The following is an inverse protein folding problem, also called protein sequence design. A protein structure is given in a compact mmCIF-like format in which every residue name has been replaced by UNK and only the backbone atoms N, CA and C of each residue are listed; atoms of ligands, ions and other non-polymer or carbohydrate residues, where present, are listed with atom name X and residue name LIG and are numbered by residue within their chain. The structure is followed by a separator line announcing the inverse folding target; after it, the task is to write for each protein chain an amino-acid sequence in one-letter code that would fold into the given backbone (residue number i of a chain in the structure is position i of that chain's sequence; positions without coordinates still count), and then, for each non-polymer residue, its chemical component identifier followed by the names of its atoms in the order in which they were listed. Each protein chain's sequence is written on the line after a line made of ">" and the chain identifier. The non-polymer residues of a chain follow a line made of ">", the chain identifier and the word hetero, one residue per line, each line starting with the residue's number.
data_IF_257104106507
#
_entry.id   IF_257104106507
#
_cell.length_a   1.000
_cell.length_b   1.000
_cell.length_c   1.000
_cell.angle_alpha   90.00
_cell.angle_beta   90.00
_cell.angle_gamma   90.00
#
_symmetry.space_group_name_H-M   'P 1'
#
loop_
_entity.id
_entity.type
_entity.pdbx_description
1 polymer ?
#
# COMPACT_ATOMS: atom_id res chain seq x y z
N UNK A 1 -48.59 -8.89 13.84
CA UNK A 1 -47.36 -8.72 14.15
C UNK A 1 -46.24 -9.67 14.53
N UNK A 2 -46.48 -10.86 14.48
CA UNK A 2 -45.37 -11.98 13.74
C UNK A 2 -44.39 -11.90 13.02
N UNK A 3 -45.19 -11.50 12.13
CA UNK A 3 -43.79 -11.53 10.41
C UNK A 3 -43.24 -10.30 10.95
N UNK A 4 -43.71 -9.24 11.39
CA UNK A 4 -42.46 -7.68 11.36
C UNK A 4 -41.76 -8.46 12.63
N UNK A 5 -41.79 -8.97 13.17
CA UNK A 5 -40.77 -9.28 14.77
C UNK A 5 -40.00 -10.18 14.42
N UNK A 6 -40.20 -11.45 13.20
CA UNK A 6 -39.67 -12.16 12.54
C UNK A 6 -38.32 -11.41 11.50
N UNK A 7 -38.64 -10.79 10.42
CA UNK A 7 -38.59 -9.75 9.68
C UNK A 7 -37.22 -9.17 10.73
N UNK A 8 -37.40 -8.29 11.99
CA UNK A 8 -36.59 -7.55 12.31
C UNK A 8 -35.30 -8.34 13.26
N UNK A 9 -35.87 -9.78 14.00
CA UNK A 9 -34.92 -10.43 14.41
C UNK A 9 -34.19 -11.25 13.30
N UNK A 10 -34.17 -11.33 12.43
CA UNK A 10 -33.52 -12.14 10.99
C UNK A 10 -32.55 -10.39 10.37
N UNK A 11 -32.98 -9.78 10.25
CA UNK A 11 -32.30 -8.63 10.17
C UNK A 11 -31.07 -8.26 11.15
N UNK A 12 -31.89 -7.97 12.62
CA UNK A 12 -30.37 -8.26 13.62
C UNK A 12 -29.53 -9.23 13.73
N UNK A 13 -29.99 -10.63 13.42
CA UNK A 13 -29.25 -11.94 13.34
C UNK A 13 -28.08 -11.84 11.79
N UNK A 14 -28.46 -11.00 10.81
CA UNK A 14 -27.86 -10.77 9.68
C UNK A 14 -27.26 -9.81 9.92
N UNK A 15 -27.16 -9.10 10.73
CA UNK A 15 -26.44 -7.28 10.93
C UNK A 15 -25.48 -8.35 12.19
N UNK A 16 -25.71 -8.91 12.85
CA UNK A 16 -24.56 -9.49 13.71
C UNK A 16 -23.46 -10.02 12.99
N UNK A 17 -24.08 -10.74 12.13
CA UNK A 17 -22.79 -12.13 10.96
C UNK A 17 -22.24 -10.75 10.41
N UNK A 18 -22.50 -9.83 9.75
CA UNK A 18 -21.82 -9.33 9.26
C UNK A 18 -20.60 -8.19 9.66
N UNK A 19 -21.42 -7.78 11.03
CA UNK A 19 -20.21 -7.03 11.90
C UNK A 19 -19.02 -8.07 12.77
N UNK A 20 -19.27 -9.16 13.15
CA UNK A 20 -18.66 -10.00 12.93
C UNK A 20 -17.62 -10.60 12.18
N UNK A 21 -18.15 -10.34 11.13
CA UNK A 21 -16.89 -10.96 10.13
C UNK A 21 -16.05 -9.89 9.55
N UNK A 22 -16.64 -8.27 9.87
CA UNK A 22 -15.84 -7.77 9.82
C UNK A 22 -14.97 -6.99 10.78
N UNK A 23 -15.68 -7.42 11.67
CA UNK A 23 -14.53 -7.45 13.03
C UNK A 23 -13.14 -8.78 12.97
N UNK A 24 -13.62 -9.59 12.29
CA UNK A 24 -12.59 -10.85 12.34
C UNK A 24 -11.87 -10.45 11.04
N UNK A 25 -12.09 -9.73 10.01
CA UNK A 25 -11.21 -9.25 8.95
C UNK A 25 -10.27 -8.38 9.10
N UNK A 26 -10.43 -7.83 10.85
CA UNK A 26 -9.61 -6.77 10.84
C UNK A 26 -10.01 -4.97 11.11
N UNK A 27 -11.48 -5.29 10.46
CA UNK A 27 -11.67 -4.19 10.11
C UNK A 27 -12.11 -2.57 10.91
N UNK A 28 -11.48 -3.14 12.22
CA UNK A 28 -11.68 -2.33 13.13
C UNK A 28 -10.46 -1.72 13.75
N UNK A 29 -8.95 -2.47 13.08
CA UNK A 29 -7.68 -2.50 13.74
C UNK A 29 -7.44 -1.05 13.65
N UNK A 30 -6.85 -0.19 14.16
CA UNK A 30 -6.29 1.00 13.41
C UNK A 30 -5.21 0.74 12.81
N UNK A 31 -4.48 2.42 12.16
CA UNK A 31 -3.56 2.16 11.39
C UNK A 31 -2.53 2.80 12.72
N UNK A 32 -1.36 1.65 12.66
CA UNK A 32 -0.34 1.58 13.81
C UNK A 32 0.72 2.45 12.19
N UNK A 33 1.19 3.56 13.10
CA UNK A 33 1.86 5.01 12.79
C UNK A 33 3.39 4.73 13.76
N UNK A 34 4.29 4.64 12.88
CA UNK A 34 5.60 4.81 13.54
C UNK A 34 6.23 5.46 13.12
N UNK A 35 7.48 6.86 13.59
CA UNK A 35 8.77 6.98 12.62
C UNK A 35 9.41 6.06 13.22
N UNK A 36 10.58 5.49 12.28
CA UNK A 36 11.86 4.86 12.30
C UNK A 36 12.94 5.75 11.36
N UNK A 37 14.22 4.94 11.85
CA UNK A 37 14.97 5.64 10.62
C UNK A 37 15.20 4.49 9.86
N UNK A 38 15.66 5.32 8.68
CA UNK A 38 15.80 4.34 7.52
C UNK A 38 17.30 4.50 6.93
N UNK A 39 17.64 3.95 5.95
CA UNK A 39 18.87 3.96 4.72
C UNK A 39 18.33 4.39 3.90
N UNK A 40 18.77 5.18 2.81
CA UNK A 40 18.90 5.24 1.51
C UNK A 40 18.45 3.71 0.87
N UNK A 41 16.72 4.02 0.40
CA UNK A 41 16.14 2.65 -0.62
C UNK A 41 16.48 2.76 -1.76
N UNK A 42 17.04 1.59 -2.28
CA UNK A 42 17.68 1.67 -3.69
C UNK A 42 17.15 0.30 -4.09
N UNK A 43 16.24 0.49 -5.26
CA UNK A 43 15.13 -0.36 -5.72
C UNK A 43 15.34 -0.67 -7.12
N UNK A 44 15.16 -1.90 -7.59
CA UNK A 44 14.96 -1.99 -8.83
C UNK A 44 13.65 -2.49 -9.35
N UNK A 45 13.06 -2.09 -10.48
CA UNK A 45 11.76 -2.72 -11.24
C UNK A 45 11.41 -1.97 -12.08
N UNK A 46 10.24 -1.76 -13.05
CA UNK A 46 9.69 -1.47 -13.76
C UNK A 46 8.40 0.36 -13.58
N UNK A 47 8.94 1.18 -14.53
CA UNK A 47 8.08 1.74 -14.41
C UNK A 47 6.42 1.53 -15.46
N UNK A 48 5.48 1.96 -14.68
CA UNK A 48 3.88 1.71 -15.75
C UNK A 48 3.85 3.37 -16.20
N UNK A 49 3.23 3.48 -17.23
CA UNK A 49 2.24 4.63 -17.52
C UNK A 49 1.31 3.99 -18.49
N UNK A 50 -0.27 4.63 -18.04
CA UNK A 50 -1.26 3.74 -18.84
C UNK A 50 -2.14 4.09 -17.70
N UNK A 51 -3.50 3.04 -17.84
CA UNK A 51 -4.18 2.80 -17.10
C UNK A 51 -4.50 1.54 -16.24
N UNK A 52 -5.52 1.86 -15.31
CA UNK A 52 -5.18 1.01 -14.64
C UNK A 52 -5.96 -0.84 -14.97
N UNK A 53 -6.34 -0.36 -16.02
CA UNK A 53 -7.54 -1.60 -16.91
C UNK A 53 -6.50 -2.46 -17.60
N UNK A 54 -5.14 -1.95 -18.35
CA UNK A 54 -4.67 -2.30 -18.92
C UNK A 54 -3.93 -3.57 -18.43
N UNK A 55 -3.51 -4.88 -19.74
CA UNK A 55 -3.12 -5.83 -19.27
C UNK A 55 -1.77 -5.76 -19.14
N UNK A 56 -1.51 -4.93 -19.54
CA UNK A 56 0.39 -4.66 -19.44
C UNK A 56 0.88 -4.07 -17.98
N UNK A 57 0.15 -3.50 -16.76
CA UNK A 57 0.36 -3.56 -15.26
C UNK A 57 0.43 -4.69 -14.49
N UNK A 58 -0.46 -5.52 -15.30
CA UNK A 58 -0.33 -6.99 -14.48
C UNK A 58 0.50 -8.11 -15.08
N UNK A 59 1.49 -7.68 -16.35
CA UNK A 59 2.48 -8.30 -16.74
C UNK A 59 3.68 -7.84 -15.79
N UNK A 60 3.71 -6.29 -16.41
CA UNK A 60 4.66 -6.04 -15.08
C UNK A 60 4.74 -6.22 -13.32
N UNK A 61 3.74 -6.22 -12.78
CA UNK A 61 3.73 -7.11 -11.05
C UNK A 61 3.74 -8.49 -11.44
N UNK A 62 3.44 -9.24 -12.35
CA UNK A 62 4.02 -10.85 -12.63
C UNK A 62 5.50 -10.59 -13.19
N UNK A 63 6.06 -10.01 -13.98
CA UNK A 63 7.66 -10.29 -14.10
C UNK A 63 8.41 -9.65 -12.78
N UNK A 64 8.02 -8.57 -12.06
CA UNK A 64 8.71 -8.00 -10.73
C UNK A 64 8.35 -9.26 -9.55
N UNK A 65 7.37 -9.66 -9.50
CA UNK A 65 6.76 -10.88 -8.18
C UNK A 65 7.82 -12.04 -8.74
N UNK A 66 8.43 -12.24 -9.84
CA UNK A 66 9.19 -13.42 -10.67
C UNK A 66 10.84 -12.98 -9.85
N UNK A 67 10.95 -11.89 -10.38
CA UNK A 67 12.25 -11.27 -10.02
C UNK A 67 12.58 -11.02 -8.60
N UNK A 68 11.77 -10.77 -7.76
CA UNK A 68 11.80 -9.93 -5.73
C UNK A 68 12.16 -11.64 -5.18
N UNK A 69 11.85 -12.29 -5.87
CA UNK A 69 11.86 -13.94 -4.72
C UNK A 69 10.91 -13.50 -3.69
N UNK A 70 11.82 -13.82 -2.34
CA UNK A 70 11.05 -13.82 -1.18
C UNK A 70 11.40 -12.02 -0.67
N UNK A 71 11.80 -11.34 -1.55
CA UNK A 71 11.58 -9.80 -0.94
C UNK A 71 10.48 -9.09 -0.97
N UNK A 72 9.95 -8.52 -0.34
CA UNK A 72 8.76 -7.58 -0.27
C UNK A 72 8.73 -6.92 -1.31
N UNK A 73 7.10 -6.46 -2.15
CA UNK A 73 7.09 -5.98 -3.66
C UNK A 73 7.03 -4.41 -2.85
N UNK A 74 7.50 -3.81 -3.99
CA UNK A 74 7.29 -2.15 -3.87
C UNK A 74 6.85 -1.25 -4.69
N UNK A 75 5.70 -0.51 -4.78
CA UNK A 75 5.10 -0.05 -5.16
C UNK A 75 5.34 1.66 -5.15
N UNK A 76 5.68 2.65 -6.17
CA UNK A 76 5.27 4.15 -5.73
C UNK A 76 4.32 4.98 -6.84
N UNK A 77 3.28 5.26 -6.26
CA UNK A 77 2.62 5.86 -7.29
C UNK A 77 3.21 7.01 -7.52
N UNK A 78 3.43 7.73 -8.32
CA UNK A 78 3.80 9.18 -8.76
C UNK A 78 2.21 10.29 -9.13
N UNK A 79 1.34 8.93 -9.58
CA UNK A 79 0.34 9.73 -10.16
C UNK A 79 -0.81 8.51 -9.91
N UNK A 80 -1.89 8.62 -9.18
CA UNK A 80 -2.83 7.68 -8.51
C UNK A 80 -4.23 8.35 -9.19
N UNK A 81 -4.85 7.41 -10.19
CA UNK A 81 -5.62 7.14 -10.69
C UNK A 81 -7.06 7.35 -9.95
N UNK A 82 -7.89 8.22 -10.13
CA UNK A 82 -9.49 8.43 -9.00
C UNK A 82 -10.76 7.21 -10.13
N UNK A 83 -10.09 6.88 -11.36
CA UNK A 83 -10.76 6.42 -11.75
C UNK A 83 -9.78 4.92 -12.75
N UNK A 84 -10.65 4.13 -13.57
CA UNK A 84 -10.24 3.20 -14.31
C UNK A 84 -9.78 3.26 -15.28
N UNK A 85 -10.09 4.43 -15.77
CA UNK A 85 -9.36 5.18 -17.08
C UNK A 85 -8.54 6.25 -17.23
N UNK A 86 -8.54 6.94 -16.29
CA UNK A 86 -7.10 7.69 -15.49
C UNK A 86 -5.79 6.74 -15.88
N UNK A 87 -5.21 8.41 -15.78
CA UNK A 87 -3.77 8.16 -16.21
C UNK A 87 -3.22 7.36 -14.68
N UNK A 88 -2.46 6.43 -14.93
CA UNK A 88 -1.84 5.81 -13.75
C UNK A 88 -0.06 5.47 -14.29
N UNK A 89 0.53 6.78 -13.50
CA UNK A 89 2.39 6.64 -13.17
C UNK A 89 2.64 5.74 -12.38
N UNK A 90 2.81 4.34 -11.93
CA UNK A 90 3.53 3.77 -10.81
C UNK A 90 4.99 3.28 -11.29
N UNK A 91 6.13 2.89 -9.95
CA UNK A 91 7.08 2.20 -10.08
C UNK A 91 6.61 0.61 -9.28
N UNK A 92 6.85 -0.28 -10.00
CA UNK A 92 6.74 -1.80 -9.73
C UNK A 92 8.09 -2.25 -9.36
N UNK A 93 8.49 -2.27 -8.02
CA UNK A 93 9.71 -3.04 -7.85
C UNK A 93 10.25 -3.74 -6.57
N UNK A 94 11.15 -3.88 -6.53
CA UNK A 94 11.82 -4.58 -5.29
C UNK A 94 13.30 -3.87 -5.00
N UNK A 95 13.90 -4.14 -3.34
CA UNK A 95 14.90 -4.10 -3.14
C UNK A 95 15.64 -4.83 -2.75
N UNK A 96 16.90 -5.50 -4.27
CA UNK A 96 17.63 -6.20 -4.02
C UNK A 96 19.60 -6.00 -2.98
N UNK A 97 19.22 -7.00 -2.81
CA UNK A 97 21.15 -7.42 -1.87
C UNK A 97 22.16 -6.54 -2.97
N UNK A 98 21.93 -6.42 -3.70
CA UNK A 98 22.65 -5.88 -4.49
C UNK A 98 22.17 -5.60 -6.40
N UNK A 99 22.71 -4.22 -6.87
CA UNK A 99 22.16 -3.92 -7.95
C UNK A 99 22.86 -4.84 -9.26
N UNK A 100 21.82 -5.31 -10.21
CA UNK A 100 22.48 -5.75 -10.98
C UNK A 100 22.94 -4.96 -12.53
N UNK A 101 24.25 -4.59 -12.70
CA UNK A 101 24.80 -3.61 -13.75
C UNK A 101 24.07 -4.52 -15.15
N UNK A 102 23.65 -5.66 -15.29
CA UNK A 102 23.27 -5.92 -16.99
C UNK A 102 21.55 -6.06 -17.17
N UNK A 103 21.01 -4.99 -16.36
CA UNK A 103 19.79 -4.97 -16.00
C UNK A 103 19.57 -4.72 -17.17
N UNK A 104 18.51 -4.84 -18.43
CA UNK A 104 18.28 -4.78 -19.82
C UNK A 104 16.76 -3.50 -19.33
N UNK A 105 16.89 -2.63 -20.32
CA UNK A 105 15.61 -1.77 -20.32
C UNK A 105 14.26 -2.99 -20.68
N UNK A 106 13.36 -3.05 -20.05
CA UNK A 106 12.99 -1.75 -19.55
C UNK A 106 12.84 -1.63 -17.56
N UNK A 107 13.66 -2.51 -17.83
CA UNK A 107 14.24 -2.34 -15.64
C UNK A 107 15.15 -1.32 -15.69
N UNK A 108 14.80 -0.41 -14.38
CA UNK A 108 15.31 0.40 -13.74
C UNK A 108 15.95 1.03 -12.81
N UNK A 109 16.59 1.10 -12.10
CA UNK A 109 16.94 1.36 -11.01
C UNK A 109 16.35 2.93 -9.91
N UNK A 110 15.86 3.03 -8.92
CA UNK A 110 15.29 4.16 -8.04
C UNK A 110 15.71 4.25 -6.94
N UNK A 111 16.33 5.28 -6.44
CA UNK A 111 17.33 5.61 -5.37
C UNK A 111 16.26 6.53 -4.44
N UNK A 112 15.80 6.50 -3.18
CA UNK A 112 14.92 6.84 -2.95
C UNK A 112 15.98 7.94 -1.18
N UNK A 113 16.67 8.51 -1.46
CA UNK A 113 17.06 8.88 0.08
C UNK A 113 16.17 9.23 1.27
N UNK A 114 16.56 8.43 2.30
CA UNK A 114 15.62 7.65 3.75
C UNK A 114 17.27 7.97 4.71
N UNK A 115 16.61 8.73 5.31
CA UNK A 115 17.10 9.11 6.80
C UNK A 115 16.10 8.76 7.77
N UNK A 116 15.17 9.16 7.87
CA UNK A 116 13.96 8.64 8.65
C UNK A 116 12.78 8.72 7.88
N UNK A 117 11.87 8.08 8.19
CA UNK A 117 10.33 8.10 7.42
C UNK A 117 9.34 7.77 8.32
N UNK A 118 7.94 7.81 8.59
CA UNK A 118 6.37 7.56 8.96
C UNK A 118 6.14 6.41 8.07
N UNK A 119 5.84 5.05 8.81
CA UNK A 119 5.38 4.13 8.87
C UNK A 119 3.98 4.05 9.10
N UNK A 120 3.04 3.85 8.01
CA UNK A 120 2.19 3.43 8.35
C UNK A 120 2.14 1.60 8.06
N UNK A 121 2.12 0.79 9.03
CA UNK A 121 1.92 -0.50 9.52
C UNK A 121 -0.01 -0.87 9.57
N UNK A 122 -0.54 -1.88 8.35
CA UNK A 122 -1.40 -2.29 8.45
C UNK A 122 -1.37 -3.99 7.89
N UNK A 123 -2.31 -4.40 9.52
CA UNK A 123 -2.00 -5.68 9.70
C UNK A 123 -3.36 -6.01 9.60
N UNK A 124 -4.29 -6.88 8.19
CA UNK A 124 -5.51 -6.46 8.22
C UNK A 124 -5.60 -6.83 6.96
N UNK A 125 -7.00 -7.75 6.23
CA UNK A 125 -7.34 -8.21 5.49
C UNK A 125 -7.73 -7.37 3.92
N UNK A 126 -7.13 -7.32 2.94
CA UNK A 126 -6.90 -6.78 1.65
C UNK A 126 -8.49 -5.94 1.60
N UNK A 127 -10.09 -6.42 1.94
CA UNK A 127 -11.44 -6.40 1.76
C UNK A 127 -11.97 -5.07 2.43
N UNK A 128 -10.99 -4.99 3.87
CA UNK A 128 -11.04 -4.03 5.05
C UNK A 128 -10.01 -3.11 5.16
N UNK A 129 -8.77 -3.21 4.41
CA UNK A 129 -7.56 -2.44 4.69
C UNK A 129 -8.08 -1.13 4.01
N UNK A 130 -7.66 0.02 4.71
CA UNK A 130 -8.02 1.54 4.73
C UNK A 130 -7.29 1.85 3.38
N UNK A 131 -7.59 2.76 2.02
CA UNK A 131 -7.82 3.11 1.10
C UNK A 131 -6.63 4.22 0.80
N UNK A 132 -5.64 4.12 0.02
CA UNK A 132 -4.37 5.25 -0.23
C UNK A 132 -4.80 6.00 0.53
N UNK A 133 -6.14 7.01 -0.08
CA UNK A 133 -6.56 8.62 0.84
C UNK A 133 -5.95 8.49 2.23
N UNK A 134 -6.91 7.40 2.80
CA UNK A 134 -7.18 7.63 4.48
C UNK A 134 -5.72 7.86 5.23
N UNK A 135 -5.13 6.27 4.46
CA UNK A 135 -3.68 5.83 5.09
C UNK A 135 -2.33 7.50 4.93
N UNK A 136 -2.33 7.97 3.48
CA UNK A 136 -1.70 9.29 3.14
C UNK A 136 -2.42 10.62 4.48
N UNK A 137 -3.27 10.60 4.61
CA UNK A 137 -3.81 11.31 6.02
C UNK A 137 -3.40 10.98 6.85
N UNK A 138 -3.41 9.94 7.45
CA UNK A 138 -2.94 9.33 8.55
C UNK A 138 -1.53 9.77 8.70
N UNK A 139 -0.50 9.72 7.94
CA UNK A 139 0.69 9.81 7.39
C UNK A 139 0.78 11.44 7.94
N UNK A 140 0.12 11.97 7.15
CA UNK A 140 0.25 13.68 6.96
C UNK A 140 -0.36 14.15 8.49
N UNK A 141 -1.64 13.65 8.88
CA UNK A 141 -1.70 14.43 10.41
C UNK A 141 -0.40 13.57 11.77
N UNK A 142 0.37 12.53 11.38
CA UNK A 142 1.05 12.24 12.49
C UNK A 142 2.46 13.24 12.28
N UNK A 143 2.44 13.27 10.96
CA UNK A 143 3.51 14.03 10.63
C UNK A 143 3.53 15.64 11.31
N UNK A 144 1.94 16.32 11.24
CA UNK A 144 1.43 17.68 11.33
C UNK A 144 1.99 17.56 12.85
N UNK A 145 1.32 16.48 13.96
CA UNK A 145 1.54 16.40 15.25
C UNK A 145 2.89 16.33 15.88
N UNK A 146 4.30 15.67 15.46
CA UNK A 146 5.15 15.85 14.91
C UNK A 146 6.19 16.46 14.80
N UNK A 147 5.44 18.06 14.41
CA UNK A 147 6.09 19.05 13.18
C UNK A 147 6.98 18.46 12.20
N UNK A 148 6.94 17.36 11.88
CA UNK A 148 7.84 16.54 10.59
C UNK A 148 7.59 17.09 8.99
N UNK A 149 8.60 17.30 8.25
CA UNK A 149 7.87 17.50 7.27
C UNK A 149 7.77 16.35 6.09
N UNK A 150 6.89 15.90 5.18
CA UNK A 150 7.19 15.01 4.58
C UNK A 150 7.54 15.22 2.85
N UNK A 151 8.71 14.63 2.48
CA UNK A 151 9.51 14.45 1.31
C UNK A 151 8.20 14.05 -0.40
N UNK A 152 6.97 13.92 0.43
CA UNK A 152 5.51 13.88 -0.70
C UNK A 152 5.67 12.57 -1.71
N UNK A 153 7.06 11.48 -1.09
CA UNK A 153 6.90 10.51 -1.79
C UNK A 153 6.51 9.20 -0.71
N UNK A 154 5.37 8.40 -1.07
CA UNK A 154 4.75 7.17 -0.43
C UNK A 154 5.14 6.04 -0.70
N UNK A 155 5.96 4.67 -0.49
CA UNK A 155 5.96 3.56 -0.65
C UNK A 155 5.34 2.46 -0.10
N UNK A 156 4.86 1.60 -0.73
CA UNK A 156 3.71 0.90 -0.61
C UNK A 156 5.28 -0.34 -0.37
N UNK A 157 5.24 -1.17 0.62
CA UNK A 157 5.49 -2.42 1.04
C UNK A 157 4.77 -3.39 0.99
N UNK A 158 4.53 -4.20 0.08
CA UNK A 158 3.97 -5.32 0.52
C UNK A 158 4.47 -6.45 0.83
N UNK A 159 4.34 -7.31 1.89
CA UNK A 159 5.28 -7.92 3.06
C UNK A 159 3.89 -9.37 2.45
N UNK A 160 2.70 -9.44 2.78
CA UNK A 160 1.65 -10.17 2.18
C UNK A 160 0.42 -9.67 2.37
N UNK A 161 -0.68 -10.56 1.71
CA UNK A 161 -1.68 -10.47 1.37
C UNK A 161 -2.31 -9.37 2.72
N UNK A 162 -1.89 -9.71 3.32
CA UNK A 162 -2.50 -8.93 4.96
C UNK A 162 -1.54 -8.27 5.58
N UNK A 163 -0.48 -7.81 5.23
CA UNK A 163 0.58 -7.24 5.68
C UNK A 163 0.96 -6.17 4.92
N UNK A 164 0.89 -5.10 4.94
CA UNK A 164 1.32 -3.76 3.96
C UNK A 164 1.82 -2.74 5.03
N UNK A 165 3.20 -2.13 4.61
CA UNK A 165 3.49 -0.90 5.42
C UNK A 165 3.29 0.24 4.08
N UNK A 166 3.19 0.99 4.52
CA UNK A 166 3.19 2.62 4.11
C UNK A 166 3.97 3.11 4.15
N UNK A 167 5.42 3.32 3.40
CA UNK A 167 6.31 4.06 3.91
C UNK A 167 6.49 6.00 3.43
N UNK A 168 6.50 6.65 4.44
CA UNK A 168 6.54 8.10 3.75
C UNK A 168 7.80 8.82 4.27
N UNK A 169 8.96 9.09 3.48
CA UNK A 169 10.72 9.61 4.03
C UNK A 169 10.22 10.54 4.73
N UNK A 170 10.91 11.57 5.65
CA UNK A 170 10.93 12.78 6.07
C UNK A 170 11.68 13.65 5.16
N UNK A 171 11.64 14.67 5.23
CA UNK A 171 12.89 15.68 5.00
C UNK A 171 13.33 16.10 6.33
N UNK A 172 15.05 16.65 6.36
CA UNK A 172 15.24 17.39 7.01
C UNK A 172 15.17 18.54 6.99
#
# INVERSE_FOLDING_TARGET
>A
MVKRKIILLSIGVFLLLLSSFYVYLGGFIAIELRQTECSDLNLVGLNYIGIPQDKKIGEYFREVETARKDKPLQTIYYIEPEGKRDTLHVFIGYEPDRIDESLSTPWVTRSVECQSAIVAKLEMNRFVMPGPDKTKRAIQDFAKEKGLTLKGIYIDKIISSDHVEVWAPVGS
#
